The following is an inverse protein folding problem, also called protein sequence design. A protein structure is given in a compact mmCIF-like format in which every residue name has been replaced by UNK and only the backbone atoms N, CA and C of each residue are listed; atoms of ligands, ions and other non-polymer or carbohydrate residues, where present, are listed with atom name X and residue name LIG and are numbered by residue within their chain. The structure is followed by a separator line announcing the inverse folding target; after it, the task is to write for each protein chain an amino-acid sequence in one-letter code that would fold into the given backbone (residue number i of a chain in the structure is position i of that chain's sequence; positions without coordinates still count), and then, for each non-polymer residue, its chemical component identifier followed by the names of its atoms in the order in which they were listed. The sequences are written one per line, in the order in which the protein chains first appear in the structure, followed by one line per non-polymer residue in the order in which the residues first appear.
data_IF_632247311788
#
_entry.id   IF_632247311788
#
_cell.length_a   1.000
_cell.length_b   1.000
_cell.length_c   1.000
_cell.angle_alpha   90.00
_cell.angle_beta   90.00
_cell.angle_gamma   90.00
#
_symmetry.space_group_name_H-M   'P 1'
#
loop_
_entity.id
_entity.type
_entity.pdbx_description
1 polymer ?
#
# COMPACT_ATOMS: atom_id res chain seq x y z
N UNK A 1 31.22 8.86 -13.88
CA UNK A 1 30.75 8.73 -12.47
C UNK A 1 29.58 9.49 -12.55
N UNK A 2 28.16 8.91 -13.26
CA UNK A 2 26.94 9.32 -13.20
C UNK A 2 25.92 8.70 -12.67
N UNK A 3 26.07 9.48 -11.24
CA UNK A 3 24.79 8.57 -10.47
C UNK A 3 22.99 8.99 -11.29
N UNK A 4 22.57 8.06 -11.37
CA UNK A 4 21.05 8.25 -11.73
C UNK A 4 19.96 8.19 -10.25
N UNK A 5 19.94 9.39 -10.20
CA UNK A 5 19.30 10.02 -8.86
C UNK A 5 17.81 9.20 -9.12
N UNK A 6 17.27 8.08 -9.09
CA UNK A 6 16.34 7.55 -8.92
C UNK A 6 15.09 8.39 -7.91
N UNK A 7 14.35 9.13 -8.34
CA UNK A 7 13.61 9.89 -7.99
C UNK A 7 12.46 8.90 -7.18
N UNK A 8 12.39 9.07 -5.42
CA UNK A 8 11.82 8.87 -4.90
C UNK A 8 10.45 9.01 -4.56
N UNK A 9 9.13 8.25 -4.63
CA UNK A 9 7.97 9.05 -5.26
C UNK A 9 7.29 9.17 -3.80
N UNK A 10 7.19 10.67 -3.67
CA UNK A 10 6.97 10.45 -2.06
C UNK A 10 5.32 10.66 -1.83
N UNK A 11 4.65 10.29 -0.24
CA UNK A 11 3.81 9.54 0.13
C UNK A 11 2.74 10.00 -0.49
N UNK A 12 1.88 8.63 -0.92
CA UNK A 12 0.56 8.86 -1.37
C UNK A 12 -0.26 8.89 -0.22
N UNK A 13 -1.37 9.68 -0.01
CA UNK A 13 -2.53 9.67 0.44
C UNK A 13 -3.70 8.60 0.09
N UNK A 14 -4.19 7.42 0.46
CA UNK A 14 -5.35 6.66 0.35
C UNK A 14 -5.68 6.30 0.90
N UNK A 15 -6.98 5.87 0.54
CA UNK A 15 -8.66 5.40 1.23
C UNK A 15 -8.92 4.03 1.03
N UNK A 16 -8.41 3.62 2.37
CA UNK A 16 -8.92 1.86 2.54
C UNK A 16 -9.87 1.82 2.88
N UNK A 17 -11.31 0.90 2.34
CA UNK A 17 -11.87 0.25 2.82
C UNK A 17 -11.98 -0.77 3.95
N UNK A 18 -12.53 -0.41 4.84
CA UNK A 18 -12.28 -1.62 5.89
C UNK A 18 -13.20 -2.68 5.66
N UNK A 19 -14.64 -2.45 5.22
CA UNK A 19 -15.77 -3.27 4.79
C UNK A 19 -15.60 -4.52 3.29
N UNK A 20 -14.42 -4.17 2.63
CA UNK A 20 -14.10 -4.68 1.44
C UNK A 20 -12.64 -4.96 1.32
N UNK A 21 -12.00 -3.72 1.45
CA UNK A 21 -10.61 -3.47 0.91
C UNK A 21 -10.27 -2.62 -0.11
N UNK A 22 -11.29 -2.38 -1.13
CA UNK A 22 -10.89 -1.46 -1.96
C UNK A 22 -10.28 -0.40 -1.53
N UNK A 23 -9.71 0.62 -2.42
CA UNK A 23 -8.70 1.42 -2.11
C UNK A 23 -8.63 2.56 -3.35
N UNK A 24 -9.02 4.29 -2.70
CA UNK A 24 -9.14 4.92 -3.52
C UNK A 24 -8.28 6.32 -3.00
N UNK A 25 -8.01 6.57 -4.20
CA UNK A 25 -6.96 7.97 -4.00
C UNK A 25 -7.63 9.36 -3.45
N UNK A 26 -8.83 9.28 -3.23
CA UNK A 26 -10.06 10.45 -3.44
C UNK A 26 -10.89 9.83 -2.04
N UNK A 27 -10.98 10.95 -0.89
CA UNK A 27 -11.96 10.26 0.02
C UNK A 27 -13.71 10.69 -0.91
N UNK A 28 -14.26 9.76 -0.93
CA UNK A 28 -15.74 10.43 -1.53
C UNK A 28 -16.89 9.79 -0.47
N UNK A 29 -16.28 9.50 1.06
CA UNK A 29 -17.44 9.24 1.67
C UNK A 29 -17.95 7.62 2.40
N UNK A 30 -18.25 7.35 0.70
CA UNK A 30 -19.29 6.28 0.32
C UNK A 30 -17.86 5.16 -0.65
N UNK A 31 -17.66 4.37 0.00
CA UNK A 31 -16.99 3.15 -0.96
C UNK A 31 -17.74 2.70 -2.19
N UNK A 32 -17.36 3.10 -3.29
CA UNK A 32 -17.71 2.21 -4.87
C UNK A 32 -17.87 0.83 -4.71
N UNK A 33 -17.38 -0.02 -3.91
CA UNK A 33 -17.35 -1.33 -4.08
C UNK A 33 -18.47 -1.54 -3.38
N UNK A 34 -18.12 -1.52 -2.24
CA UNK A 34 -19.30 -1.94 -1.29
C UNK A 34 -20.40 -1.06 -0.92
N UNK A 35 -20.55 0.11 -1.55
CA UNK A 35 -21.69 1.02 -1.16
C UNK A 35 -21.39 1.44 0.26
N UNK A 36 -20.88 1.36 1.50
CA UNK A 36 -20.80 1.51 2.81
C UNK A 36 -20.10 2.56 2.89
N UNK A 37 -20.75 3.73 4.48
CA UNK A 37 -20.50 4.68 4.56
C UNK A 37 -19.26 4.18 6.27
N UNK A 38 -18.75 5.25 6.38
CA UNK A 38 -17.64 5.31 7.61
C UNK A 38 -16.63 4.05 7.56
N UNK A 39 -16.23 3.00 6.67
CA UNK A 39 -15.59 2.17 6.26
C UNK A 39 -14.35 2.54 5.58
N UNK A 40 -14.47 4.00 4.93
CA UNK A 40 -13.13 4.15 4.36
C UNK A 40 -12.30 4.81 5.46
N UNK A 41 -11.56 4.57 5.51
CA UNK A 41 -9.79 4.92 6.00
C UNK A 41 -8.95 5.75 5.42
N UNK A 42 -8.57 6.35 5.99
CA UNK A 42 -6.84 7.29 5.32
C UNK A 42 -5.64 6.42 5.45
N UNK A 43 -4.82 5.88 4.70
CA UNK A 43 -3.81 4.85 5.00
C UNK A 43 -3.04 5.79 3.60
N UNK A 44 -1.42 6.48 4.62
CA UNK A 44 -0.81 6.94 3.86
C UNK A 44 0.17 5.76 3.55
N UNK A 45 0.27 5.76 1.99
CA UNK A 45 1.46 5.10 1.60
C UNK A 45 2.70 5.82 1.41
N UNK A 46 3.06 5.48 2.37
CA UNK A 46 4.77 5.77 2.32
C UNK A 46 5.40 4.87 1.68
N UNK A 47 5.97 5.61 0.45
CA UNK A 47 6.44 4.52 -0.94
C UNK A 47 6.80 3.43 -0.20
N UNK A 48 6.00 2.28 -0.38
CA UNK A 48 6.46 0.97 -0.25
C UNK A 48 8.10 0.55 -1.21
N UNK A 49 8.68 0.05 -0.54
CA UNK A 49 10.02 -0.15 -1.29
C UNK A 49 9.68 -1.27 -2.49
N UNK A 50 10.05 -1.23 -3.78
CA UNK A 50 9.82 -2.14 -4.54
C UNK A 50 10.04 -3.72 -4.49
N UNK A 51 8.27 -4.36 -3.98
CA UNK A 51 8.59 -6.41 -3.72
C UNK A 51 9.66 -5.82 -2.56
N UNK A 52 9.16 -5.72 -0.89
CA UNK A 52 9.79 -6.49 0.10
C UNK A 52 9.49 -8.14 -0.90
N UNK A 53 10.79 -8.72 -0.82
CA UNK A 53 10.72 -10.23 -1.31
C UNK A 53 10.42 -11.08 -0.23
N UNK A 54 8.55 -11.10 -0.71
CA UNK A 54 8.07 -12.36 0.01
C UNK A 54 8.91 -13.54 -0.62
N UNK A 55 9.85 -13.48 0.32
CA UNK A 55 10.06 -15.56 1.20
C UNK A 55 10.52 -16.19 -0.31
N UNK A 56 11.41 -16.25 -0.29
CA UNK A 56 12.21 -17.65 -0.63
C UNK A 56 13.64 -17.17 -0.51
N UNK A 57 14.77 -17.78 0.65
CA UNK A 57 14.45 -19.16 1.44
C UNK A 57 14.61 -19.12 2.54
N UNK A 58 13.98 -19.41 3.31
CA UNK A 58 14.49 -20.06 4.97
C UNK A 58 14.57 -21.46 4.56
N UNK A 59 16.09 -21.87 4.16
CA UNK A 59 16.57 -23.26 4.84
C UNK A 59 17.53 -23.21 5.94
N UNK A 60 17.78 -23.60 7.14
CA UNK A 60 18.39 -23.66 8.09
C UNK A 60 18.40 -24.72 9.11
N UNK A 61 18.53 -25.77 8.38
CA UNK A 61 18.74 -26.97 9.12
C UNK A 61 19.09 -26.87 10.81
N UNK A 62 18.78 -27.52 11.79
CA UNK A 62 18.77 -28.17 12.73
C UNK A 62 18.43 -29.40 13.24
N UNK A 63 19.21 -29.97 13.78
CA UNK A 63 18.77 -30.83 15.34
C UNK A 63 20.50 -30.37 15.46
#
# INVERSE_FOLDING_TARGET
MSAIRSKAKGPRTVHRCQGCGHVEMKWLGRCPACNEFGTLVEEIQAGAPPRASAALVADGAAP
#
